data_IF_548022804489
#
_entry.id   IF_548022804489
#
_cell.length_a   1.000
_cell.length_b   1.000
_cell.length_c   1.000
_cell.angle_alpha   90.00
_cell.angle_beta   90.00
_cell.angle_gamma   90.00
#
_symmetry.space_group_name_H-M   'P 1'
#
loop_
_entity.id
_entity.type
_entity.pdbx_description
1 polymer ?
#
# COMPACT_ATOMS: atom_id res chain seq x y z
N UNK A 1 -6.58 -5.38 -2.66
CA UNK A 1 -6.61 -5.02 -1.33
C UNK A 1 -7.38 -4.32 -0.48
N UNK A 2 -8.30 -3.98 -0.87
CA UNK A 2 -9.73 -2.71 -0.73
C UNK A 2 -10.71 -2.91 0.30
N UNK A 3 -10.65 -4.50 0.37
CA UNK A 3 -12.09 -4.41 1.43
C UNK A 3 -11.17 -5.24 2.77
N UNK A 4 -9.74 -4.91 3.00
CA UNK A 4 -9.12 -5.48 4.01
C UNK A 4 -8.43 -4.31 4.84
N UNK A 5 -8.27 -3.20 4.24
CA UNK A 5 -7.80 -2.02 4.69
C UNK A 5 -8.72 -1.38 4.88
N UNK A 6 -9.29 -0.76 6.25
CA UNK A 6 -9.75 0.47 6.70
C UNK A 6 -9.04 1.83 5.59
N UNK A 7 -9.75 2.75 5.65
CA UNK A 7 -9.31 4.30 4.86
C UNK A 7 -8.36 4.20 5.31
N UNK A 8 -7.67 4.75 6.25
CA UNK A 8 -5.89 5.44 6.91
C UNK A 8 -4.98 4.05 6.35
N UNK A 9 -5.98 2.80 6.66
CA UNK A 9 -4.45 1.77 5.97
C UNK A 9 -4.03 1.95 4.45
N UNK A 10 -5.13 1.90 4.11
CA UNK A 10 -4.64 2.50 2.66
C UNK A 10 -4.39 3.64 2.24
N UNK A 11 -4.58 4.28 2.73
CA UNK A 11 -3.96 5.92 2.64
C UNK A 11 -2.57 5.85 2.98
N UNK A 12 -2.01 5.82 3.95
CA UNK A 12 -0.38 5.26 4.92
C UNK A 12 0.06 4.32 3.50
N UNK A 13 -0.45 3.29 2.94
CA UNK A 13 -0.09 2.31 2.28
C UNK A 13 0.53 3.12 1.04
N UNK A 14 -0.74 3.89 0.52
CA UNK A 14 -0.48 4.35 -0.81
C UNK A 14 0.62 5.77 -0.95
N UNK A 15 0.90 6.22 0.47
CA UNK A 15 1.90 7.60 0.76
C UNK A 15 3.55 6.76 0.81
N UNK A 16 3.06 5.51 1.52
CA UNK A 16 4.52 4.99 1.88
C UNK A 16 5.26 4.42 0.43
N UNK A 17 4.23 3.22 -0.29
CA UNK A 17 4.27 3.17 -1.44
C UNK A 17 5.22 4.42 -2.72
N UNK A 18 4.68 5.42 -2.72
CA UNK A 18 5.33 6.07 -3.40
C UNK A 18 6.11 6.82 -3.09
N UNK A 19 6.49 7.26 -1.65
CA UNK A 19 7.92 7.84 -1.61
C UNK A 19 8.73 6.82 -1.35
N UNK A 20 8.77 5.56 -1.05
CA UNK A 20 9.76 4.46 -0.33
C UNK A 20 9.81 3.41 -1.34
N UNK A 21 8.79 2.96 -2.15
CA UNK A 21 9.02 1.81 -3.15
C UNK A 21 9.16 2.11 -4.32
N UNK A 22 8.90 3.73 -4.91
CA UNK A 22 9.30 3.92 -6.57
C UNK A 22 7.82 3.92 -7.06
N UNK A 23 8.09 4.05 -8.54
CA UNK A 23 6.41 4.79 -9.13
C UNK A 23 5.46 3.71 -9.14
N UNK A 24 4.21 3.21 -8.88
CA UNK A 24 3.52 2.76 -8.71
C UNK A 24 2.61 2.31 -9.29
N UNK A 25 2.64 0.66 -10.01
CA UNK A 25 1.87 0.62 -11.01
C UNK A 25 0.40 -0.20 -10.56
N UNK A 26 -0.38 0.64 -10.98
CA UNK A 26 -1.84 0.12 -10.33
C UNK A 26 -2.92 -0.57 -11.42
N UNK A 27 -3.36 -1.59 -11.85
CA UNK A 27 -4.63 -2.19 -12.45
C UNK A 27 -5.53 -1.28 -12.36
N UNK A 28 -5.98 -0.69 -13.88
CA UNK A 28 -7.25 -0.07 -13.91
C UNK A 28 -8.23 0.18 -13.06
N UNK A 29 -8.55 -1.48 -12.93
CA UNK A 29 -9.89 -1.55 -12.40
C UNK A 29 -9.55 -1.30 -10.81
N UNK A 30 -8.70 -0.98 -10.26
CA UNK A 30 -8.45 -0.72 -8.57
C UNK A 30 -8.92 0.90 -8.71
N UNK A 31 -8.96 1.32 -9.60
CA UNK A 31 -9.35 3.29 -9.70
C UNK A 31 -10.66 2.98 -9.18
N UNK A 32 -11.44 2.52 -10.12
CA UNK A 32 -13.50 2.04 -10.02
C UNK A 32 -14.09 1.18 -9.42
N UNK A 33 -13.17 0.26 -8.73
CA UNK A 33 -13.95 -0.61 -7.55
C UNK A 33 -13.44 0.09 -6.06
N UNK A 34 -12.68 0.39 -6.20
CA UNK A 34 -12.69 1.09 -4.57
C UNK A 34 -13.38 1.77 -3.84
N UNK A 35 -13.87 1.91 -3.30
CA UNK A 35 -14.26 3.19 -2.30
C UNK A 35 -13.21 4.43 -1.71
N UNK A 36 -12.02 3.54 -1.71
CA UNK A 36 -11.32 4.70 -0.81
C UNK A 36 -10.71 5.06 -1.69
N UNK A 37 -10.27 5.20 -2.74
CA UNK A 37 -9.48 5.93 -4.14
C UNK A 37 -10.92 7.04 -3.91
N UNK A 38 -12.27 6.77 -4.05
CA UNK A 38 -13.05 7.69 -4.21
C UNK A 38 -12.91 9.07 -2.69
N UNK A 39 -12.75 7.83 -1.41
CA UNK A 39 -12.76 8.84 -0.17
C UNK A 39 -11.47 9.95 -0.39
N UNK A 40 -10.43 9.49 -0.50
CA UNK A 40 -9.23 9.74 -0.95
C UNK A 40 -9.24 11.82 -2.12
N UNK A 41 -9.35 11.32 -2.95
CA UNK A 41 -9.97 12.35 -3.79
C UNK A 41 -10.94 13.28 -3.18
N UNK A 42 -11.81 12.84 -2.37
CA UNK A 42 -12.70 14.14 -1.65
C UNK A 42 -12.62 14.23 -0.09
N UNK A 43 -11.06 13.51 -0.09
CA UNK A 43 -10.61 14.35 0.98
C UNK A 43 -10.04 15.47 1.24
N UNK A 44 -9.80 16.07 -0.13
CA UNK A 44 -8.79 17.26 -0.13
C UNK A 44 -9.48 18.41 -0.36
N UNK A 45 -9.67 18.95 0.22
CA UNK A 45 -10.42 20.48 -0.14
C UNK A 45 -9.73 21.54 -0.59
N UNK A 46 -8.29 21.06 -1.11
CA UNK A 46 -7.38 22.37 -1.39
C UNK A 46 -6.86 22.50 -3.36
N UNK A 47 -7.85 21.35 -3.62
CA UNK A 47 -7.52 21.38 -5.22
C UNK A 47 -6.45 20.38 -5.72
N UNK A 48 -5.29 20.29 -4.92
CA UNK A 48 -4.36 19.66 -5.22
C UNK A 48 -3.87 18.68 -4.63
N UNK A 49 -4.87 17.44 -4.48
CA UNK A 49 -4.58 16.11 -4.46
C UNK A 49 -3.48 15.11 -4.30
N UNK A 50 -2.70 14.92 -2.81
CA UNK A 50 -1.59 13.80 -3.23
C UNK A 50 -1.82 12.52 -4.14
N UNK A 51 -2.75 12.21 -4.54
CA UNK A 51 -3.16 11.03 -5.85
C UNK A 51 -3.01 11.85 -7.13
N UNK A 52 -3.58 12.80 -7.20
CA UNK A 52 -3.51 14.10 -8.68
C UNK A 52 -2.42 14.20 -8.68
N UNK A 53 -1.46 14.46 -7.68
CA UNK A 53 -0.02 15.15 -7.86
C UNK A 53 0.94 13.63 -8.08
N UNK A 54 0.47 12.49 -7.82
CA UNK A 54 1.01 11.40 -8.19
C UNK A 54 1.06 11.23 -9.59
N UNK A 55 -0.68 10.99 -10.06
CA UNK A 55 -0.41 10.58 -11.88
C UNK A 55 0.01 11.73 -12.21
N UNK A 56 0.17 13.15 -12.02
CA UNK A 56 0.86 14.33 -12.31
C UNK A 56 2.20 14.36 -12.74
N UNK A 57 2.87 13.77 -11.83
CA UNK A 57 3.97 13.38 -11.52
C UNK A 57 4.75 12.23 -12.26
N UNK A 58 4.04 11.31 -12.66
CA UNK A 58 4.61 9.66 -12.90
C UNK A 58 4.86 8.68 -12.07
N UNK A 59 4.40 9.46 -10.97
CA UNK A 59 4.80 8.18 -9.47
C UNK A 59 3.71 7.21 -9.26
N UNK A 60 2.33 7.69 -9.68
CA UNK A 60 1.49 6.79 -9.99
C UNK A 60 0.92 6.22 -11.54
N UNK A 61 1.55 4.95 -12.08
CA UNK A 61 1.02 4.70 -13.53
C UNK A 61 -0.10 3.90 -13.42
N UNK A 62 -1.03 4.32 -13.95
CA UNK A 62 -2.37 3.59 -14.78
C UNK A 62 -1.69 2.27 -15.20
N UNK A 63 -2.18 1.40 -14.92
CA UNK A 63 -2.13 -0.06 -16.15
C UNK A 63 -3.21 -0.04 -16.70
N UNK A 64 -3.40 0.11 -18.03
CA UNK A 64 -4.96 0.06 -19.12
C UNK A 64 -4.69 -1.27 -19.82
N UNK A 65 -6.23 -2.00 -19.81
CA UNK A 65 -6.23 -3.05 -20.40
C UNK A 65 -6.31 -3.14 -21.69
N UNK A 66 -6.45 -1.80 -22.05
CA UNK A 66 -6.34 -1.01 -23.49
C UNK A 66 -5.49 -0.16 -24.13
N UNK A 67 -5.49 0.37 -25.22
CA UNK A 67 -4.75 1.60 -25.53
C UNK A 67 -5.19 2.46 -25.56
N UNK A 68 -5.74 3.23 -24.21
CA UNK A 68 -6.42 4.41 -24.43
C UNK A 68 -6.37 6.14 -24.43
N UNK A 69 -4.61 6.15 -25.17
CA UNK A 69 -4.06 6.93 -25.48
C UNK A 69 -4.06 7.67 -24.43
N UNK A 70 -3.63 7.93 -23.13
CA UNK A 70 -3.90 8.06 -21.83
C UNK A 70 -5.06 8.90 -21.20
N UNK A 71 -6.02 8.68 -21.73
CA UNK A 71 -7.56 9.02 -20.69
C UNK A 71 -8.57 8.17 -20.02
N UNK A 72 -8.09 8.05 -18.53
CA UNK A 72 -8.84 7.40 -17.78
C UNK A 72 -10.49 7.62 -17.83
N UNK A 73 -10.60 8.81 -18.63
CA UNK A 73 -12.42 8.32 -19.16
C UNK A 73 -12.95 7.33 -20.17
N UNK A 74 -11.94 7.07 -20.72
CA UNK A 74 -11.99 6.46 -22.07
C UNK A 74 -12.10 4.93 -21.39
N UNK A 75 -10.87 4.81 -20.87
CA UNK A 75 -10.35 3.87 -19.84
C UNK A 75 -11.74 3.17 -19.40
N UNK A 76 -12.25 3.77 -18.30
CA UNK A 76 -13.52 3.59 -17.22
C UNK A 76 -14.91 3.22 -18.60
N UNK A 77 -15.19 3.66 -19.66
CA UNK A 77 -15.86 3.49 -20.77
C UNK A 77 -15.69 1.59 -21.20
N UNK A 78 -14.66 1.38 -21.93
CA UNK A 78 -14.17 0.21 -22.22
C UNK A 78 -14.67 -1.02 -20.52
N UNK A 79 -14.03 -0.64 -19.95
CA UNK A 79 -14.05 -1.13 -18.92
C UNK A 79 -16.19 -2.04 -18.40
N UNK A 80 -16.79 -0.57 -18.67
CA UNK A 80 -17.92 -0.51 -18.29
C UNK A 80 -18.49 -1.34 -19.75
N UNK A 81 -18.16 -1.17 -21.07
CA UNK A 81 -18.60 -1.85 -21.93
C UNK A 81 -18.15 -3.43 -22.01
N UNK A 82 -17.18 -3.96 -21.34
CA UNK A 82 -16.79 -5.59 -21.11
C UNK A 82 -17.82 -5.76 -19.99
N UNK A 83 -18.94 -5.33 -19.27
CA UNK A 83 -19.62 -5.76 -17.98
C UNK A 83 -18.84 -5.85 -16.87
N UNK A 84 -17.78 -5.47 -16.57
CA UNK A 84 -16.95 -5.95 -15.72
C UNK A 84 -17.83 -5.55 -14.07
N UNK A 85 -17.54 -6.52 -13.44
CA UNK A 85 -18.57 -6.27 -12.14
C UNK A 85 -17.54 -5.60 -10.77
N UNK A 86 -18.30 -4.93 -9.93
CA UNK A 86 -18.12 -4.16 -9.17
C UNK A 86 -17.23 -3.08 -8.93
N UNK A 87 -18.29 -2.01 -10.22
CA UNK A 87 -17.32 -0.89 -10.66
C UNK A 87 -18.47 0.20 -9.86
N UNK A 88 -17.82 0.78 -8.51
CA UNK A 88 -18.62 2.19 -7.54
C UNK A 88 -19.02 3.12 -8.40
N UNK A 89 -20.29 3.57 -7.90
CA UNK A 89 -21.26 4.66 -8.41
C UNK A 89 -20.78 5.86 -8.15
N UNK A 90 -19.24 5.90 -8.15
CA UNK A 90 -18.40 7.18 -8.30
C UNK A 90 -17.34 7.19 -9.22
N UNK A 91 -17.52 6.28 -10.04
CA UNK A 91 -15.95 5.80 -10.60
C UNK A 91 -15.84 6.82 -11.72
N UNK A 92 -16.99 7.45 -12.45
CA UNK A 92 -16.65 8.67 -13.23
C UNK A 92 -16.34 10.17 -12.96
N UNK A 93 -16.78 10.04 -11.67
CA UNK A 93 -15.98 11.19 -10.77
C UNK A 93 -14.33 11.36 -10.62
N UNK A 94 -14.23 9.36 -10.25
CA UNK A 94 -12.71 9.30 -9.80
C UNK A 94 -12.12 9.61 -11.64
N UNK A 95 -12.83 9.07 -12.46
CA UNK A 95 -11.98 9.21 -14.07
C UNK A 95 -11.65 10.83 -14.67
N UNK A 96 -12.78 11.61 -14.16
CA UNK A 96 -12.82 13.29 -14.73
C UNK A 96 -11.71 13.57 -13.85
N UNK A 97 -11.82 13.63 -12.25
CA UNK A 97 -10.52 14.45 -11.08
C UNK A 97 -9.38 13.94 -11.93
N UNK A 98 -8.80 12.22 -12.48
CA UNK A 98 -7.47 11.53 -12.70
C UNK A 98 -6.97 12.54 -13.97
N UNK A 99 -7.91 12.51 -14.64
CA UNK A 99 -8.13 13.05 -15.87
C UNK A 99 -7.36 14.75 -16.28
N UNK A 100 -8.48 15.49 -14.93
CA UNK A 100 -7.90 17.25 -15.02
C UNK A 100 -6.56 17.06 -14.17
N UNK A 101 -5.87 16.22 -13.27
CA UNK A 101 -4.67 16.08 -12.59
C UNK A 101 -3.40 16.02 -13.99
N UNK A 102 -3.93 15.41 -15.39
CA UNK A 102 -2.90 15.52 -16.45
C UNK A 102 -3.41 16.23 -17.52
N UNK A 103 -4.01 17.18 -16.86
CA UNK A 103 -4.21 18.57 -18.16
C UNK A 103 -3.00 19.20 -18.41
N UNK A 104 -2.64 19.06 -20.16
CA UNK A 104 -1.88 19.61 -20.46
C UNK A 104 -0.61 18.58 -20.30
N UNK A 105 -0.56 17.66 -20.19
CA UNK A 105 0.84 16.67 -20.23
C UNK A 105 0.37 15.18 -20.54
N UNK A 106 1.37 14.50 -20.91
CA UNK A 106 1.06 13.29 -21.05
C UNK A 106 1.25 12.01 -20.21
N UNK A 107 0.17 11.58 -19.74
CA UNK A 107 -0.33 10.50 -18.92
C UNK A 107 1.01 9.43 -19.37
N UNK A 108 2.01 9.41 -18.10
CA UNK A 108 2.59 7.42 -18.11
C UNK A 108 1.84 6.64 -17.68
N UNK A 109 1.76 5.33 -18.81
CA UNK A 109 0.62 4.62 -19.01
C UNK A 109 1.38 3.46 -19.16
N UNK A 110 1.06 1.97 -18.87
CA UNK A 110 0.98 0.83 -18.91
C UNK A 110 -0.09 0.56 -19.74
N UNK A 111 0.16 -0.62 -20.78
CA UNK A 111 -1.17 -1.21 -21.70
C UNK A 111 -0.44 -2.54 -20.97
N UNK A 112 -1.93 -3.57 -20.69
CA UNK A 112 -1.76 -4.81 -20.31
C UNK A 112 -1.01 -5.53 -21.48
N UNK A 113 -0.24 -6.46 -21.18
CA UNK A 113 0.45 -7.59 -21.83
C UNK A 113 -0.56 -8.29 -22.85
N UNK A 114 -0.52 -8.88 -23.90
CA UNK A 114 -1.30 -9.88 -24.45
C UNK A 114 -1.68 -11.11 -24.04
N UNK A 115 -0.57 -11.89 -23.20
CA UNK A 115 -0.39 -12.91 -22.50
C UNK A 115 -2.09 -13.10 -21.72
N UNK A 116 -2.61 -14.31 -21.24
CA UNK A 116 -3.77 -14.43 -20.56
C UNK A 116 -3.67 -14.42 -18.90
N UNK A 117 -3.45 -13.41 -18.51
CA UNK A 117 -3.52 -13.10 -16.97
C UNK A 117 -3.93 -14.00 -16.68
N UNK A 118 -5.43 -14.69 -17.02
CA UNK A 118 -6.12 -15.45 -16.14
C UNK A 118 -5.39 -17.10 -15.90
N UNK A 119 -4.35 -16.69 -16.88
CA UNK A 119 -4.06 -18.73 -16.80
C UNK A 119 -2.68 -18.56 -16.00
N UNK A 120 -1.84 -17.11 -15.91
CA UNK A 120 -0.94 -17.33 -14.87
C UNK A 120 -1.27 -17.23 -13.43
N UNK A 121 -2.64 -16.44 -13.27
CA UNK A 121 -3.09 -16.55 -12.10
C UNK A 121 -3.62 -17.63 -11.40
N UNK A 122 -4.29 -18.78 -12.61
CA UNK A 122 -4.11 -20.11 -12.34
C UNK A 122 -3.15 -21.05 -11.78
N UNK A 123 -2.25 -20.60 -12.27
CA UNK A 123 -1.14 -21.17 -11.98
C UNK A 123 -0.43 -20.80 -10.46
N UNK A 124 0.12 -19.62 -10.33
CA UNK A 124 -0.04 -18.87 -9.42
C UNK A 124 -0.93 -19.28 -7.62
N UNK A 125 -2.16 -19.71 -8.15
CA UNK A 125 -3.24 -19.87 -7.64
C UNK A 125 -2.87 -21.50 -7.16
N UNK A 126 -2.96 -22.07 -8.25
CA UNK A 126 -2.55 -23.64 -7.58
C UNK A 126 -0.70 -24.18 -7.12
N UNK A 127 -0.20 -23.18 -7.72
CA UNK A 127 1.43 -23.67 -7.43
C UNK A 127 1.26 -23.43 -5.50
N UNK A 128 0.79 -22.02 -5.32
CA UNK A 128 0.87 -22.00 -3.93
C UNK A 128 -0.30 -22.43 -2.82
N UNK A 129 -1.63 -22.18 -3.37
CA UNK A 129 -2.85 -22.53 -2.22
C UNK A 129 -2.94 -24.11 -2.34
N UNK A 130 -2.45 -25.28 -3.43
CA UNK A 130 -2.47 -26.45 -3.74
C UNK A 130 -1.20 -27.42 -3.09
N UNK A 131 0.25 -26.29 -3.01
CA UNK A 131 1.22 -27.37 -2.48
C UNK A 131 0.48 -28.09 -1.07
N UNK A 132 1.72 -29.15 -1.44
CA UNK A 132 1.29 -30.33 -0.10
C UNK A 132 2.22 -29.96 0.72
N UNK A 133 3.45 -29.69 0.47
CA UNK A 133 4.70 -29.23 1.22
C UNK A 133 4.75 -27.49 1.34
N UNK A 134 4.67 -27.37 2.63
CA UNK A 134 4.85 -25.83 2.59
C UNK A 134 6.67 -25.59 2.82
N UNK A 135 7.65 -24.63 2.16
CA UNK A 135 8.83 -24.88 2.27
C UNK A 135 9.06 -23.78 3.38
N UNK A 136 8.54 -23.19 4.04
CA UNK A 136 8.47 -22.46 5.27
C UNK A 136 8.50 -23.39 6.74
N UNK A 137 9.81 -22.87 7.60
CA UNK A 137 10.13 -23.50 9.28
C UNK A 137 9.19 -22.71 10.02
N UNK A 138 7.81 -21.98 9.39
CA UNK A 138 7.08 -21.34 10.26
C UNK A 138 6.01 -21.79 11.54
N UNK A 139 6.39 -22.77 12.33
CA UNK A 139 5.40 -23.26 12.86
C UNK A 139 4.07 -22.83 12.86
N UNK A 140 3.68 -21.49 12.88
CA UNK A 140 2.19 -20.89 12.34
C UNK A 140 1.55 -21.09 11.42
N UNK A 141 2.64 -20.85 9.88
CA UNK A 141 2.45 -21.19 8.90
C UNK A 141 1.61 -22.41 8.51
N UNK A 142 2.58 -23.40 8.89
CA UNK A 142 2.26 -24.99 8.96
C UNK A 142 0.89 -24.98 9.29
N UNK A 143 0.78 -24.62 11.05
CA UNK A 143 -0.59 -24.97 11.50
C UNK A 143 -1.64 -24.17 11.07
N UNK A 144 -1.45 -23.15 10.31
CA UNK A 144 -2.72 -22.63 9.92
C UNK A 144 -2.59 -23.12 8.57
N UNK A 145 -2.13 -24.09 7.57
CA UNK A 145 -1.91 -24.49 6.43
C UNK A 145 -2.43 -25.91 6.55
N UNK A 146 -2.28 -26.64 7.55
CA UNK A 146 -2.85 -27.70 7.73
C UNK A 146 -4.29 -27.51 8.14
N UNK A 147 -4.65 -26.37 8.79
CA UNK A 147 -6.29 -26.18 9.71
C UNK A 147 -7.39 -25.98 8.11
N UNK A 148 -6.52 -25.11 7.26
CA UNK A 148 -7.29 -24.68 5.66
C UNK A 148 -6.83 -25.55 4.63
N UNK A 149 -6.52 -26.79 4.86
CA UNK A 149 -6.64 -27.98 3.68
C UNK A 149 -7.44 -27.82 3.03
N UNK A 150 -8.48 -28.30 3.25
CA UNK A 150 -9.76 -28.69 3.16
C UNK A 150 -10.40 -27.24 2.46
N UNK A 151 -10.23 -26.06 2.65
CA UNK A 151 -11.09 -24.96 2.84
C UNK A 151 -10.09 -24.58 1.16
N UNK A 152 -8.78 -24.66 0.98
CA UNK A 152 -8.12 -24.28 0.04
C UNK A 152 -8.27 -25.32 -1.03
N UNK A 153 -8.53 -26.81 -1.19
CA UNK A 153 -8.42 -27.65 -1.98
C UNK A 153 -9.67 -27.40 -2.39
N UNK A 154 -11.18 -27.42 -1.46
CA UNK A 154 -12.69 -27.00 -2.25
C UNK A 154 -12.67 -25.61 -3.15
N UNK A 155 -11.87 -24.77 -2.48
CA UNK A 155 -12.53 -23.37 -2.88
C UNK A 155 -11.64 -23.17 -4.55
N UNK A 156 -10.54 -23.95 -5.00
CA UNK A 156 -9.52 -23.96 -5.47
C UNK A 156 -10.17 -24.79 -6.67
N UNK A 157 -10.76 -26.23 -6.26
CA UNK A 157 -11.08 -27.00 -6.85
C UNK A 157 -12.54 -26.90 -7.33
N UNK A 158 -13.38 -25.80 -7.06
CA UNK A 158 -15.15 -25.38 -7.39
C UNK A 158 -14.94 -23.98 -8.23
N UNK A 159 -13.40 -23.31 -8.45
CA UNK A 159 -13.65 -22.00 -9.41
C UNK A 159 -13.43 -22.28 -10.48
N UNK A 160 -14.55 -21.60 -11.19
CA UNK A 160 -14.74 -21.67 -12.44
C UNK A 160 -13.47 -21.40 -12.71
N UNK A 161 -13.06 -21.55 -14.50
CA UNK A 161 -12.35 -21.21 -15.24
C UNK A 161 -12.73 -20.73 -16.39
N UNK A 162 -12.40 -19.56 -16.87
CA UNK A 162 -12.75 -18.87 -18.11
C UNK A 162 -12.49 -19.75 -19.38
N UNK A 163 -12.99 -18.89 -20.39
CA UNK A 163 -12.66 -19.52 -21.68
C UNK A 163 -11.45 -20.16 -22.26
N UNK A 164 -10.53 -19.32 -21.50
CA UNK A 164 -8.67 -19.43 -21.63
C UNK A 164 -8.35 -21.06 -21.34
N UNK A 165 -9.18 -20.81 -20.26
CA UNK A 165 -8.62 -22.02 -18.75
C UNK A 165 -8.15 -21.78 -17.67
N UNK A 166 -8.20 -20.29 -17.62
CA UNK A 166 -7.49 -19.56 -16.74
C UNK A 166 -8.52 -19.44 -15.23
N UNK A 167 -8.17 -18.61 -14.16
CA UNK A 167 -9.13 -18.33 -12.87
C UNK A 167 -9.16 -16.59 -13.25
N UNK A 168 -10.23 -16.07 -12.95
CA UNK A 168 -10.53 -14.90 -12.93
C UNK A 168 -10.53 -14.82 -11.52
N UNK A 169 -10.33 -13.43 -10.72
CA UNK A 169 -9.72 -12.89 -8.94
C UNK A 169 -11.37 -13.01 -8.49
N UNK A 170 -12.36 -12.34 -9.04
CA UNK A 170 -13.86 -12.67 -8.77
C UNK A 170 -14.28 -13.83 -8.37
N UNK A 171 -14.09 -15.26 -9.47
CA UNK A 171 -14.40 -16.33 -9.47
C UNK A 171 -14.00 -17.39 -8.61
N UNK A 172 -12.59 -16.71 -8.05
CA UNK A 172 -12.21 -17.63 -6.86
C UNK A 172 -12.82 -16.80 -5.24
N UNK A 173 -13.26 -15.64 -5.46
CA UNK A 173 -14.34 -14.97 -4.23
C UNK A 173 -15.49 -15.60 -4.43
N UNK A 174 -16.03 -15.67 -5.69
CA UNK A 174 -17.55 -16.26 -5.87
C UNK A 174 -17.50 -17.63 -5.01
N UNK A 175 -16.15 -18.41 -5.22
CA UNK A 175 -15.99 -19.95 -4.77
C UNK A 175 -15.81 -20.12 -3.36
N UNK A 176 -15.32 -18.70 -2.78
CA UNK A 176 -15.17 -18.75 -0.83
C UNK A 176 -16.48 -18.22 -0.63
N UNK A 177 -17.32 -17.65 -1.09
CA UNK A 177 -18.92 -17.48 -0.51
C UNK A 177 -19.71 -18.69 -0.75
N UNK A 178 -19.46 -19.67 -1.94
CA UNK A 178 -20.22 -20.81 -1.94
C UNK A 178 -19.76 -21.96 -0.74
N UNK A 179 -18.47 -21.62 -0.52
CA UNK A 179 -17.75 -22.60 0.78
C UNK A 179 -18.50 -22.01 2.05
N UNK A 180 -18.30 -21.06 2.36
CA UNK A 180 -18.84 -20.43 3.49
C UNK A 180 -20.38 -20.31 3.31
N UNK A 181 -21.11 -20.74 2.68
CA UNK A 181 -22.75 -20.70 2.32
C UNK A 181 -23.14 -19.33 2.60
N UNK A 182 -22.62 -18.27 2.16
CA UNK A 182 -22.87 -17.14 1.90
C UNK A 182 -23.02 -16.42 0.80
N UNK A 183 -23.05 -17.32 -0.25
CA UNK A 183 -23.98 -16.77 -1.20
C UNK A 183 -24.87 -16.57 -1.90
N UNK A 184 -25.35 -15.31 -2.53
CA UNK A 184 -26.05 -14.94 -2.54
C UNK A 184 -26.31 -14.62 -4.47
N UNK A 185 -25.25 -15.14 -4.98
CA UNK A 185 -25.10 -13.78 -6.03
C UNK A 185 -23.21 -13.91 -6.47
N UNK A 186 -23.23 -13.52 -7.60
CA UNK A 186 -22.04 -12.85 -8.11
C UNK A 186 -21.66 -11.29 -6.78
N UNK A 187 -20.54 -11.99 -6.15
CA UNK A 187 -20.08 -11.28 -5.43
C UNK A 187 -19.32 -10.12 -5.88
N UNK A 188 -20.19 -8.27 -5.49
CA UNK A 188 -20.19 -7.23 -5.73
C UNK A 188 -19.07 -6.89 -4.94
N UNK A 189 -19.22 -6.70 -3.59
CA UNK A 189 -18.20 -6.08 -2.61
C UNK A 189 -17.73 -7.61 -1.78
N UNK A 190 -16.41 -8.07 -1.96
CA UNK A 190 -15.85 -8.67 -1.19
C UNK A 190 -16.32 -8.91 0.30
N UNK A 191 -16.45 -8.06 0.88
CA UNK A 191 -16.96 -7.29 2.44
C UNK A 191 -17.82 -8.47 2.43
N UNK A 192 -18.97 -8.93 1.97
CA UNK A 192 -20.05 -9.91 2.30
C UNK A 192 -19.87 -11.03 2.01
N UNK A 193 -18.57 -11.80 1.42
CA UNK A 193 -17.89 -13.19 1.64
C UNK A 193 -17.92 -12.98 3.72
N UNK A 194 -17.60 -12.55 4.35
CA UNK A 194 -17.61 -12.44 6.08
C UNK A 194 -18.03 -11.34 7.00
N UNK A 195 -18.84 -10.54 6.41
CA UNK A 195 -19.38 -9.66 7.37
C UNK A 195 -20.81 -10.63 7.93
N UNK A 196 -21.01 -11.48 7.57
CA UNK A 196 -22.99 -11.90 8.08
C UNK A 196 -22.13 -13.62 8.78
N UNK A 197 -21.01 -13.67 8.74
CA UNK A 197 -20.01 -14.97 9.61
C UNK A 197 -20.26 -14.73 10.67
N UNK A 198 -21.10 -15.92 11.82
CA UNK A 198 -21.03 -15.38 13.23
C UNK A 198 -19.89 -15.85 14.33
N UNK A 199 -18.97 -17.01 13.20
CA UNK A 199 -18.14 -16.89 14.01
C UNK A 199 -16.88 -16.39 13.75
N UNK A 200 -16.41 -15.55 14.57
CA UNK A 200 -14.76 -14.69 14.60
C UNK A 200 -13.63 -15.61 13.80
N UNK A 201 -13.81 -17.23 14.46
CA UNK A 201 -12.76 -17.60 13.69
C UNK A 201 -12.81 -18.00 11.79
N UNK A 202 -14.08 -18.49 11.97
CA UNK A 202 -14.27 -18.50 10.47
C UNK A 202 -14.09 -17.16 9.46
N UNK A 203 -14.73 -15.81 10.34
CA UNK A 203 -14.31 -14.97 9.64
C UNK A 203 -13.14 -14.63 9.03
N UNK A 204 -12.39 -14.41 10.64
CA UNK A 204 -10.49 -14.25 10.48
C UNK A 204 -10.07 -15.18 9.12
N UNK A 205 -10.44 -16.37 9.25
CA UNK A 205 -9.71 -17.35 7.90
C UNK A 205 -10.06 -17.35 6.67
N UNK A 206 -11.48 -16.76 6.72
CA UNK A 206 -12.21 -16.04 4.92
C UNK A 206 -11.50 -14.80 5.12
N UNK A 207 -11.17 -13.90 6.01
CA UNK A 207 -10.59 -12.69 5.27
C UNK A 207 -9.13 -12.78 5.00
N UNK A 208 -8.33 -13.88 5.83
CA UNK A 208 -6.71 -13.98 5.41
C UNK A 208 -6.66 -14.68 4.00
N UNK A 209 -7.72 -15.85 3.37
CA UNK A 209 -7.66 -16.94 2.37
C UNK A 209 -7.81 -15.74 1.15
N UNK A 210 -8.63 -14.65 1.33
CA UNK A 210 -9.09 -13.91 0.32
C UNK A 210 -8.37 -12.84 0.12
N UNK A 211 -7.50 -12.67 1.03
CA UNK A 211 -6.22 -11.52 1.47
C UNK A 211 -5.15 -12.55 0.58
N UNK A 212 -5.02 -13.78 0.49
CA UNK A 212 -3.83 -14.30 -0.14
C UNK A 212 -4.48 -14.79 -1.41
N UNK A 213 -5.88 -15.04 -2.27
CA UNK A 213 -5.95 -15.05 -3.10
C UNK A 213 -5.62 -14.00 -3.84
N UNK A 214 -5.72 -12.64 -3.50
CA UNK A 214 -5.49 -11.47 -3.92
C UNK A 214 -3.69 -11.05 -3.85
N UNK A 215 -3.02 -11.95 -2.76
CA UNK A 215 -1.66 -11.52 -3.08
C UNK A 215 -1.19 -12.60 -4.44
N UNK A 216 -1.68 -13.86 -4.84
CA UNK A 216 -1.75 -14.18 -5.99
C UNK A 216 -1.61 -13.43 -7.21
N UNK A 217 -2.89 -13.06 -6.83
CA UNK A 217 -3.21 -12.36 -8.29
C UNK A 217 -2.45 -10.78 -8.18
N UNK A 218 -1.88 -10.29 -7.43
CA UNK A 218 -0.71 -9.17 -7.34
C UNK A 218 0.64 -9.60 -8.17
N UNK A 219 0.55 -10.96 -7.16
CA UNK A 219 2.21 -11.49 -8.05
C UNK A 219 1.92 -11.73 -9.08
N UNK A 220 1.15 -12.62 -9.52
CA UNK A 220 0.69 -12.92 -10.55
C UNK A 220 1.12 -11.50 -12.07
N UNK A 221 0.50 -10.44 -11.61
CA UNK A 221 0.38 -9.36 -12.16
C UNK A 221 1.80 -8.16 -12.03
N UNK A 222 2.77 -8.52 -11.27
CA UNK A 222 3.92 -8.15 -11.25
C UNK A 222 4.54 -8.88 -12.14
N UNK A 223 4.58 -10.24 -12.20
CA UNK A 223 5.22 -11.04 -13.16
C UNK A 223 5.23 -10.87 -14.85
N UNK A 224 3.95 -10.73 -15.03
CA UNK A 224 3.35 -10.13 -16.19
C UNK A 224 3.54 -8.74 -16.96
N UNK A 225 3.82 -7.61 -15.89
CA UNK A 225 4.54 -6.51 -16.23
C UNK A 225 5.79 -6.21 -15.45
N UNK A 226 6.47 -7.28 -15.63
CA UNK A 226 8.26 -7.70 -14.48
C UNK A 226 8.14 -6.39 -13.74
N UNK A 227 7.73 -6.58 -12.71
CA UNK A 227 7.76 -5.43 -11.71
C UNK A 227 7.53 -6.12 -10.42
N UNK A 228 7.63 -5.39 -9.35
CA UNK A 228 8.26 -6.11 -8.25
C UNK A 228 6.80 -5.47 -7.05
N UNK A 229 6.06 -7.11 -7.02
CA UNK A 229 4.97 -6.88 -6.40
C UNK A 229 4.84 -5.90 -4.79
N UNK A 230 3.78 -5.18 -4.75
CA UNK A 230 3.90 -4.74 -3.21
C UNK A 230 2.50 -5.21 -2.86
N UNK A 231 2.87 -6.09 -1.38
CA UNK A 231 2.25 -6.95 -0.30
C UNK A 231 2.09 -6.01 1.01
N UNK A 232 0.61 -5.84 0.79
CA UNK A 232 0.53 -4.77 2.83
C UNK A 232 0.50 -5.83 3.70
N UNK A 233 1.54 -6.20 3.71
CA UNK A 233 1.84 -7.82 4.90
C UNK A 233 1.95 -6.53 5.75
N UNK A 234 1.21 -6.99 6.50
CA UNK A 234 0.63 -6.06 8.54
C UNK A 234 0.43 -7.63 9.43
N UNK A 235 0.25 -8.79 8.87
CA UNK A 235 0.19 -9.76 10.05
C UNK A 235 1.79 -10.82 9.98
N UNK A 236 1.87 -11.37 10.81
CA UNK A 236 2.98 -12.73 10.59
C UNK A 236 2.89 -13.42 9.73
N UNK A 237 1.55 -13.57 9.79
CA UNK A 237 1.38 -15.20 8.81
C UNK A 237 1.05 -14.78 7.14
N UNK A 238 0.79 -13.34 7.20
CA UNK A 238 1.02 -12.30 5.29
C UNK A 238 2.04 -12.11 5.23
N UNK A 239 3.31 -12.00 6.10
CA UNK A 239 4.62 -11.63 5.88
C UNK A 239 5.31 -13.32 5.23
N UNK A 240 5.19 -14.09 6.04
CA UNK A 240 5.54 -15.62 5.44
C UNK A 240 4.97 -16.08 4.38
N UNK A 241 3.90 -15.96 4.42
CA UNK A 241 2.90 -16.21 2.93
C UNK A 241 3.73 -15.38 1.71
N UNK A 242 3.37 -14.13 1.99
CA UNK A 242 4.19 -13.07 0.87
C UNK A 242 5.83 -13.86 1.04
N UNK A 243 6.78 -13.84 1.59
CA UNK A 243 8.12 -14.48 1.25
C UNK A 243 7.77 -15.89 0.51
N UNK A 244 6.95 -16.48 0.75
CA UNK A 244 6.24 -17.75 -0.05
C UNK A 244 6.06 -17.44 -1.31
N UNK A 245 5.80 -16.81 -2.14
CA UNK A 245 5.23 -15.97 -3.29
C UNK A 245 6.83 -15.80 -3.85
N UNK A 246 8.00 -15.34 -3.10
CA UNK A 246 8.45 -14.61 -3.56
C UNK A 246 10.15 -15.92 -4.00
N UNK A 247 9.83 -16.74 -3.26
CA UNK A 247 10.43 -18.49 -3.11
C UNK A 247 10.29 -18.61 -4.78
N UNK A 248 8.89 -18.77 -4.66
CA UNK A 248 8.83 -19.22 -6.52
C UNK A 248 9.21 -18.78 -7.89
N UNK A 249 10.01 -17.65 -7.43
CA UNK A 249 10.53 -17.09 -8.37
C UNK A 249 11.92 -16.97 -8.46
N UNK A 250 12.63 -18.20 -7.52
CA UNK A 250 14.09 -19.29 -6.82
C UNK A 250 15.03 -17.80 -6.08
N UNK A 251 14.08 -16.73 -5.94
CA UNK A 251 14.83 -16.31 -5.34
C UNK A 251 14.65 -16.21 -3.70
N UNK A 252 16.31 -16.70 -3.55
CA UNK A 252 16.38 -17.58 -1.92
C UNK A 252 15.90 -15.74 -0.98
N UNK A 253 14.77 -16.36 -0.46
CA UNK A 253 14.65 -15.59 1.35
C UNK A 253 15.80 -15.15 1.93
N UNK A 254 16.61 -14.39 2.42
CA UNK A 254 17.75 -13.81 3.03
C UNK A 254 17.66 -13.69 4.27
N UNK A 255 17.96 -13.92 5.61
CA UNK A 255 17.51 -13.74 6.82
C UNK A 255 18.47 -12.86 8.30
N UNK A 256 18.64 -11.76 7.24
CA UNK A 256 19.37 -10.77 7.90
C UNK A 256 18.43 -9.36 8.58
N UNK A 257 18.15 -8.78 9.55
CA UNK A 257 17.37 -7.95 10.06
C UNK A 257 18.38 -6.49 10.28
N UNK A 258 18.33 -5.58 9.70
CA UNK A 258 19.07 -4.34 10.03
C UNK A 258 17.64 -3.70 10.73
N UNK A 259 18.65 -2.98 12.02
CA UNK A 259 17.54 -2.50 12.81
C UNK A 259 17.80 -0.83 13.50
N UNK A 260 17.55 -0.29 12.25
CA UNK A 260 18.03 1.12 12.44
C UNK A 260 16.66 2.17 12.96
N UNK A 261 16.79 3.13 13.41
CA UNK A 261 15.36 3.93 13.61
C UNK A 261 15.70 4.76 13.21
N UNK A 262 14.42 4.91 11.57
CA UNK A 262 14.24 6.64 11.09
C UNK A 262 13.17 7.24 11.42
N UNK A 263 13.34 8.70 11.82
CA UNK A 263 12.53 9.22 12.34
C UNK A 263 11.75 10.31 11.10
N UNK A 264 10.78 9.72 10.61
CA UNK A 264 9.49 10.11 9.87
C UNK A 264 8.37 11.03 10.21
N UNK A 265 8.07 11.87 9.87
CA UNK A 265 6.89 12.25 10.09
C UNK A 265 5.53 11.32 9.61
N UNK A 266 4.44 11.14 10.44
CA UNK A 266 2.99 10.83 10.00
C UNK A 266 2.96 11.14 8.77
N UNK A 267 2.25 9.69 7.87
CA UNK A 267 1.36 10.22 6.98
C UNK A 267 0.58 11.36 7.15
N UNK A 268 -0.17 11.42 7.79
CA UNK A 268 -1.08 12.34 8.25
C UNK A 268 -0.57 14.12 8.50
N UNK A 269 0.48 13.85 8.92
CA UNK A 269 1.41 15.31 8.89
C UNK A 269 1.99 15.38 7.52
N UNK A 270 2.66 14.71 7.36
CA UNK A 270 2.88 14.71 5.09
C UNK A 270 1.87 15.11 4.90
N UNK A 271 0.92 14.85 4.11
CA UNK A 271 -0.38 15.30 3.78
C UNK A 271 -1.06 16.55 4.04
N UNK A 272 -0.54 16.80 5.30
CA UNK A 272 -0.76 18.78 5.75
C UNK A 272 0.26 19.37 4.80
N UNK A 273 1.46 19.24 4.22
CA UNK A 273 2.22 19.90 3.53
C UNK A 273 1.13 19.40 1.61
N UNK A 274 2.16 20.94 0.95
CA UNK A 274 1.43 20.83 -0.55
C UNK A 274 2.15 19.38 -0.97
N UNK A 275 1.76 18.71 -1.59
CA UNK A 275 1.99 17.30 -2.35
C UNK A 275 3.42 17.58 -3.20
N UNK A 276 3.24 18.83 -4.33
CA UNK A 276 4.63 19.47 -4.94
C UNK A 276 5.74 19.56 -4.37
N UNK A 277 5.90 20.31 -3.03
CA UNK A 277 7.28 19.72 -2.32
C UNK A 277 7.56 18.44 -1.80
N UNK A 278 6.83 18.11 -1.71
CA UNK A 278 6.96 16.44 -1.07
C UNK A 278 8.01 15.99 -2.57
N UNK A 279 7.21 15.92 -3.61
CA UNK A 279 7.64 15.66 -4.93
C UNK A 279 8.94 16.08 -5.06
N UNK A 280 9.12 17.51 -4.92
CA UNK A 280 10.37 18.30 -4.77
C UNK A 280 11.64 17.74 -4.48
N UNK A 281 11.30 17.04 -2.90
CA UNK A 281 12.30 16.07 -2.46
C UNK A 281 12.98 14.65 -3.15
N UNK A 282 11.39 14.10 -3.14
CA UNK A 282 11.12 12.95 -4.39
C UNK A 282 12.27 12.57 -5.56
N UNK A 283 11.98 13.60 -6.25
CA UNK A 283 12.91 14.24 -7.59
C UNK A 283 13.78 14.98 -7.24
N UNK A 284 14.68 14.95 -6.26
CA UNK A 284 15.35 15.66 -6.43
C UNK A 284 16.87 14.92 -6.22
N UNK A 285 18.22 15.09 -6.23
CA UNK A 285 19.01 14.50 -6.15
C UNK A 285 19.19 13.79 -4.59
N UNK A 286 18.92 13.65 -3.96
CA UNK A 286 18.58 13.24 -2.85
C UNK A 286 17.44 11.66 -2.75
N UNK A 287 16.45 11.90 -3.35
CA UNK A 287 15.36 11.38 -3.41
C UNK A 287 16.00 10.31 -4.70
N UNK A 288 16.56 10.82 -6.26
CA UNK A 288 17.25 9.91 -7.26
C UNK A 288 18.04 9.11 -5.99
N UNK A 289 19.09 9.48 -5.25
CA UNK A 289 20.57 8.67 -4.63
C UNK A 289 19.44 7.41 -4.08
N UNK A 290 19.06 7.87 -3.09
CA UNK A 290 17.68 6.76 -2.58
C UNK A 290 17.08 5.65 -3.12
N UNK A 291 16.35 5.62 -4.55
CA UNK A 291 15.77 5.16 -5.03
C UNK A 291 16.97 4.26 -6.33
N UNK A 292 18.08 4.79 -6.34
CA UNK A 292 19.49 4.33 -7.11
C UNK A 292 19.73 3.08 -6.17
N UNK A 293 20.15 3.26 -4.94
CA UNK A 293 20.30 2.73 -3.86
C UNK A 293 19.18 1.64 -3.39
N UNK A 294 18.29 1.91 -3.57
CA UNK A 294 16.92 0.98 -3.26
C UNK A 294 17.01 0.17 -4.32
N UNK A 295 17.06 0.08 -5.50
CA UNK A 295 17.49 -0.72 -6.81
C UNK A 295 18.83 -1.50 -7.17
N UNK A 296 19.18 -0.89 -6.49
CA UNK A 296 20.78 -1.29 -6.12
C UNK A 296 20.87 -3.03 -5.29
N UNK A 297 20.10 -2.48 -3.66
CA UNK A 297 19.87 -3.45 -2.91
C UNK A 297 18.78 -4.59 -3.39
N UNK A 298 17.82 -3.89 -4.13
CA UNK A 298 17.00 -5.16 -4.64
C UNK A 298 17.45 -5.99 -5.91
N UNK A 299 18.32 -5.94 -6.37
CA UNK A 299 18.91 -6.83 -7.63
C UNK A 299 20.11 -7.45 -7.18
N UNK A 300 20.99 -6.33 -6.27
CA UNK A 300 22.04 -7.71 -5.62
C UNK A 300 22.19 -7.40 -4.27
N UNK A 301 21.48 -8.20 -2.86
CA UNK A 301 21.39 -8.14 -1.64
C UNK A 301 23.17 -8.36 -1.43
N UNK A 302 23.39 -7.55 -0.67
CA UNK A 302 24.78 -7.48 0.08
C UNK A 302 25.10 -6.65 1.53
N UNK A 303 25.75 -6.99 2.04
CA UNK A 303 25.66 -6.21 3.54
C UNK A 303 26.42 -5.06 2.60
N UNK A 304 26.91 -4.80 2.07
CA UNK A 304 26.93 -3.15 1.62
C UNK A 304 26.49 -2.57 1.30
N UNK A 305 25.56 -3.33 0.22
CA UNK A 305 24.48 -2.92 -0.62
C UNK A 305 23.05 -1.94 0.46
N UNK A 306 23.11 -3.60 1.71
CA UNK A 306 22.17 -2.72 2.33
C UNK A 306 22.79 -0.98 3.18
N UNK A 307 24.17 -1.40 3.74
CA UNK A 307 24.36 -0.08 4.51
C UNK A 307 24.21 1.42 3.52
N UNK A 308 24.78 0.99 2.30
CA UNK A 308 24.26 1.91 1.60
C UNK A 308 22.84 2.48 1.23
N UNK A 309 21.78 1.55 1.31
CA UNK A 309 20.60 2.24 1.12
C UNK A 309 19.85 2.71 2.95
N UNK A 310 20.70 2.21 3.78
CA UNK A 310 20.20 3.41 4.76
C UNK A 310 20.71 4.36 5.11
N UNK A 311 22.20 4.30 4.44
CA UNK A 311 22.94 6.02 4.42
C UNK A 311 21.88 6.76 4.17
N UNK A 312 21.11 6.78 2.54
CA UNK A 312 20.49 7.44 1.54
C UNK A 312 19.44 7.45 2.00
N UNK A 313 18.52 6.26 2.63
CA UNK A 313 17.17 6.54 3.54
C UNK A 313 17.26 7.83 4.43
N UNK A 314 18.31 7.66 5.38
CA UNK A 314 18.33 8.72 6.46
C UNK A 314 18.74 10.02 5.79
N UNK A 315 19.37 10.46 4.71
CA UNK A 315 18.94 11.26 4.02
C UNK A 315 18.13 11.58 3.89
N UNK A 316 17.01 11.48 2.77
CA UNK A 316 16.04 11.18 2.42
C UNK A 316 15.03 11.47 3.07
N UNK A 317 14.42 10.59 4.17
CA UNK A 317 13.83 11.13 5.47
C UNK A 317 14.19 12.05 6.10
N UNK A 318 15.28 12.75 6.04
CA UNK A 318 15.52 13.66 6.82
C UNK A 318 15.38 15.35 5.50
N UNK A 319 15.39 14.75 4.55
CA UNK A 319 14.56 16.15 3.39
C UNK A 319 13.13 15.96 3.38
N UNK A 320 12.00 14.88 3.85
CA UNK A 320 10.74 14.84 3.83
C UNK A 320 10.44 15.60 5.41
N UNK A 321 11.34 15.23 6.53
CA UNK A 321 11.36 16.16 7.90
C UNK A 321 10.93 17.37 7.79
N UNK A 322 12.27 17.90 6.75
CA UNK A 322 12.64 19.59 6.81
C UNK A 322 11.79 20.23 6.37
N UNK A 323 11.38 19.20 4.95
CA UNK A 323 9.93 19.88 4.03
C UNK A 323 8.68 19.88 5.41
N UNK A 324 8.71 18.88 5.95
CA UNK A 324 6.96 18.96 6.97
C UNK A 324 7.12 19.76 7.77
N UNK A 325 8.87 20.12 8.76
CA UNK A 325 9.43 21.14 9.49
C UNK A 325 8.77 23.03 8.91
N UNK A 326 9.45 22.87 7.45
CA UNK A 326 9.12 24.28 7.15
C UNK A 326 7.81 24.52 6.61
N UNK A 327 6.96 23.77 5.93
CA UNK A 327 5.54 24.03 5.40
C UNK A 327 4.39 23.48 5.92
N UNK A 328 4.83 22.30 6.72
CA UNK A 328 3.46 21.28 7.43
C UNK A 328 2.45 22.57 8.81
N UNK A 329 3.54 23.48 9.39
CA UNK A 329 3.22 24.00 10.38
C UNK A 329 2.32 25.62 9.74
N UNK A 330 1.60 26.36 8.63
CA UNK A 330 1.43 26.85 8.42
C UNK A 330 -0.06 26.97 9.27
N UNK A 331 -0.60 28.14 9.63
CA UNK A 331 -1.66 28.63 10.20
C UNK A 331 -3.07 27.93 9.48
N UNK A 332 -2.89 27.77 7.98
CA UNK A 332 -4.22 27.20 7.69
C UNK A 332 -4.51 25.82 7.83
N UNK A 333 -3.61 25.29 8.18
CA UNK A 333 -3.32 23.71 8.86
C UNK A 333 -4.30 23.81 10.32
N UNK A 334 -4.19 24.73 10.66
CA UNK A 334 -4.64 24.54 12.20
C UNK A 334 -6.79 24.51 12.32
N UNK A 335 -7.42 25.31 11.16
CA UNK A 335 -8.50 25.06 10.63
C UNK A 335 -8.74 23.35 10.14
N UNK A 336 -7.65 23.22 9.34
CA UNK A 336 -7.56 21.89 8.84
C UNK A 336 -7.96 20.82 10.00
N UNK A 337 -7.10 21.03 11.58
CA UNK A 337 -6.61 19.98 12.49
C UNK A 337 -7.84 20.01 13.04
N UNK A 338 -8.42 21.57 13.02
CA UNK A 338 -9.77 21.80 13.71
C UNK A 338 -11.02 20.86 13.32
N UNK A 339 -11.30 20.99 11.91
CA UNK A 339 -12.00 19.93 10.68
C UNK A 339 -12.06 18.76 11.63
N UNK A 340 -10.63 18.05 11.09
CA UNK A 340 -10.10 16.88 11.67
C UNK A 340 -10.77 15.91 12.72
N UNK A 341 -10.49 17.06 13.37
CA UNK A 341 -10.72 15.52 15.37
C UNK A 341 -11.74 16.28 15.47
N UNK A 342 -12.94 17.23 15.13
CA UNK A 342 -13.65 17.65 15.10
C UNK A 342 -15.12 17.05 13.98
N UNK A 343 -15.21 15.65 14.27
CA UNK A 343 -16.16 15.45 12.65
C UNK A 343 -17.70 15.09 13.42
N UNK A 344 -18.43 16.60 12.62
CA UNK A 344 -19.50 16.35 12.53
C UNK A 344 -20.17 17.45 13.69
N UNK A 345 -20.84 18.61 13.22
CA UNK A 345 -21.28 19.43 14.49
C UNK A 345 -21.47 21.03 14.21
N UNK A 346 -22.34 21.59 13.30
CA UNK A 346 -22.79 22.85 13.56
C UNK A 346 -23.46 23.13 15.30
N UNK A 347 -22.86 22.32 15.77
CA UNK A 347 -23.31 22.07 17.50
C UNK A 347 -22.37 23.15 18.02
N UNK A 348 -22.97 24.36 18.96
CA UNK A 348 -23.13 25.23 19.82
C UNK A 348 -21.16 25.86 20.58
N UNK A 349 -20.19 24.70 19.97
CA UNK A 349 -19.07 24.67 20.77
C UNK A 349 -18.05 26.00 19.63
N UNK A 350 -18.85 25.56 18.18
CA UNK A 350 -17.79 26.00 16.75
C UNK A 350 -17.33 27.34 16.96
N UNK A 351 -18.34 28.36 17.14
CA UNK A 351 -18.35 29.76 17.68
C UNK A 351 -17.18 30.47 18.97
N UNK A 352 -17.83 29.63 20.21
CA UNK A 352 -17.36 29.87 21.18
C UNK A 352 -15.74 29.73 21.73
N UNK A 353 -15.89 28.38 21.09
CA UNK A 353 -14.37 27.47 21.04
C UNK A 353 -13.27 28.22 20.24
N UNK A 354 -13.84 28.65 19.21
CA UNK A 354 -12.84 29.31 17.88
C UNK A 354 -12.49 30.88 18.61
N UNK A 355 -13.27 31.59 19.44
CA UNK A 355 -13.37 32.90 19.52
C UNK A 355 -12.60 33.14 20.45
N UNK A 356 -12.60 32.20 22.03
CA UNK A 356 -11.67 31.51 22.92
C UNK A 356 -10.51 31.62 22.70
N UNK A 357 -10.19 30.28 21.36
CA UNK A 357 -8.79 30.29 21.46
C UNK A 357 -8.71 31.81 20.46
N UNK A 358 -8.86 32.01 19.81
CA UNK A 358 -8.30 34.00 19.01
C UNK A 358 -8.34 34.74 19.94
N UNK A 359 -9.00 34.60 20.99
CA UNK A 359 -9.19 36.01 22.08
C UNK A 359 -7.71 35.20 23.51
N UNK A 360 -7.78 34.09 23.00
CA UNK A 360 -6.41 33.54 24.08
C UNK A 360 -5.21 33.79 22.92
N UNK A 361 -4.85 33.50 22.05
CA UNK A 361 -4.17 33.74 21.22
C UNK A 361 -3.85 35.28 20.81
N UNK A 362 -4.72 35.85 20.78
CA UNK A 362 -4.40 37.79 20.79
C UNK A 362 -3.96 38.36 21.25
N UNK A 363 -4.34 38.09 22.96
CA UNK A 363 -4.33 38.51 24.20
C UNK A 363 -3.10 38.21 24.50
N UNK A 364 -2.41 37.22 24.20
CA UNK A 364 -0.92 36.87 24.72
C UNK A 364 0.26 37.31 23.18
N UNK A 365 -0.49 38.01 22.46
CA UNK A 365 0.19 38.93 21.71
C UNK A 365 0.02 39.75 21.27
N UNK A 366 0.80 41.21 22.47
CA UNK A 366 1.29 42.01 22.53
C UNK A 366 2.52 42.48 23.13
N UNK A 367 3.64 41.91 22.33
CA UNK A 367 4.96 42.47 22.94
C UNK A 367 5.93 41.53 23.39
N UNK A 368 7.17 41.62 22.49
CA UNK A 368 8.13 41.37 22.52
C UNK A 368 8.74 39.43 22.49
N UNK A 369 8.84 39.09 21.42
CA UNK A 369 10.05 38.17 20.82
C UNK A 369 9.34 36.47 20.86
N UNK A 370 8.74 35.93 20.74
CA UNK A 370 8.49 34.95 21.21
C UNK A 370 8.24 33.28 20.24
N UNK A 371 9.36 33.31 19.06
CA UNK A 371 9.66 31.85 18.23
C UNK A 371 9.85 30.55 19.56
N UNK A 372 10.63 31.67 20.69
CA UNK A 372 11.42 30.00 21.46
C UNK A 372 10.94 29.58 22.29
N UNK A 373 9.73 31.01 23.23
CA UNK A 373 9.04 30.53 23.98
C UNK A 373 7.80 29.61 24.05
N UNK A 374 7.00 29.59 23.01
CA UNK A 374 6.13 28.67 22.60
C UNK A 374 6.28 27.33 22.85
N UNK A 375 7.65 26.86 22.40
CA UNK A 375 8.11 25.24 22.37
C UNK A 375 8.17 24.96 24.20
N UNK A 376 8.51 26.06 24.99
CA UNK A 376 8.73 25.33 26.35
C UNK A 376 7.90 25.06 27.25
N UNK A 377 6.81 26.40 26.70
CA UNK A 377 5.16 26.19 27.30
C UNK A 377 4.74 24.59 26.86
N UNK A 378 4.65 24.29 26.03
CA UNK A 378 3.99 23.51 25.35
C UNK A 378 4.68 22.07 26.07
N UNK A 379 5.88 22.01 26.11
CA UNK A 379 6.82 21.57 27.08
C UNK A 379 6.50 21.61 28.54
N UNK A 380 5.98 22.16 29.26
CA UNK A 380 5.38 21.84 30.52
C UNK A 380 4.46 21.54 30.97
N UNK A 381 3.52 22.48 29.49
CA UNK A 381 2.00 21.61 29.87
C UNK A 381 1.90 20.01 29.57
N UNK A 382 2.57 19.39 29.42
CA UNK A 382 3.16 17.82 28.35
C UNK A 382 3.39 16.99 30.08
N UNK A 383 4.14 18.16 30.98
CA UNK A 383 4.91 17.08 32.17
C UNK A 383 3.53 16.89 33.43
N UNK A 384 2.30 17.71 33.11
CA UNK A 384 1.26 17.98 34.17
C UNK A 384 0.17 17.41 33.59
N UNK A 385 -0.03 17.16 32.31
CA UNK A 385 -1.30 15.65 31.85
C UNK A 385 -0.78 14.67 32.05
N UNK A 386 -2.11 13.92 33.04
CA UNK A 386 -1.99 12.64 33.27
C UNK A 386 -1.93 11.54 32.26
N UNK A 387 -1.44 10.31 32.30
CA UNK A 387 -1.18 9.39 31.16
C UNK A 387 -1.85 8.57 30.59
N UNK A 388 -2.86 9.27 30.97
CA UNK A 388 -4.70 8.68 30.44
C UNK A 388 -5.02 9.19 29.09
N UNK A 389 -4.25 9.66 28.31
CA UNK A 389 -4.94 10.09 26.56
C UNK A 389 -3.31 9.46 25.93
N UNK A 390 -3.61 8.32 26.12
CA UNK A 390 -2.77 7.95 24.52
C UNK A 390 -2.75 8.54 23.28
N UNK A 391 -4.09 9.33 23.02
CA UNK A 391 -4.26 9.69 21.90
C UNK A 391 -3.28 11.03 21.20
N UNK A 392 -2.63 11.94 21.94
CA UNK A 392 -2.38 12.92 21.65
C UNK A 392 -1.24 12.72 20.91
N UNK A 393 -0.39 11.59 21.11
CA UNK A 393 0.80 11.53 20.66
C UNK A 393 1.55 11.33 19.49
N UNK A 394 0.07 11.41 18.64
CA UNK A 394 -0.08 11.00 17.12
C UNK A 394 -0.47 12.20 16.44
N UNK A 395 -1.10 12.85 17.44
CA UNK A 395 -1.80 14.34 16.83
C UNK A 395 -0.55 15.56 16.57
N UNK A 396 0.48 15.54 17.53
CA UNK A 396 1.36 16.41 17.62
C UNK A 396 2.61 16.13 16.83
N UNK A 397 2.51 14.81 16.01
CA UNK A 397 3.63 14.62 14.72
C UNK A 397 5.13 14.09 15.88
N UNK A 398 4.66 13.15 16.72
CA UNK A 398 6.21 13.07 17.17
C UNK A 398 5.80 11.70 16.02
N UNK A 399 7.07 10.90 15.30
CA UNK A 399 7.37 10.17 15.00
C UNK A 399 7.44 8.80 15.79
N UNK A 400 6.83 7.73 14.59
CA UNK A 400 7.18 6.29 15.29
C UNK A 400 8.11 6.20 14.78
N UNK A 401 9.19 5.76 15.42
CA UNK A 401 10.55 5.00 14.89
C UNK A 401 9.99 4.07 13.86
N UNK A 402 10.31 4.13 12.59
CA UNK A 402 9.59 3.17 11.30
C UNK A 402 11.12 2.33 11.48
N UNK A 403 10.68 1.32 11.74
CA UNK A 403 11.33 -0.16 11.29
C UNK A 403 11.52 -0.69 10.41
N UNK A 404 12.57 0.03 9.40
CA UNK A 404 12.66 -0.71 7.97
C UNK A 404 13.44 -2.37 8.14
N UNK A 405 12.95 -3.15 7.82
CA UNK A 405 13.65 -4.11 7.78
C UNK A 405 14.29 -4.59 6.07
N UNK A 406 15.55 -4.56 6.00
CA UNK A 406 16.47 -4.54 4.83
C UNK A 406 16.98 -6.25 4.97
N UNK A 407 16.48 -7.11 3.79
CA UNK A 407 17.00 -8.29 4.14
C UNK A 407 18.20 -8.64 3.15
N UNK A 408 19.11 -9.25 3.57
CA UNK A 408 20.08 -9.61 2.67
C UNK A 408 21.48 -11.04 3.35
N UNK A 409 21.96 -11.61 1.95
CA UNK A 409 23.07 -12.05 2.53
C UNK A 409 23.70 -12.38 1.32
N UNK A 410 25.55 -13.00 1.77
CA UNK A 410 26.94 -13.27 1.56
C UNK A 410 26.88 -14.34 1.80
N UNK A 411 27.12 -15.38 0.80
CA UNK A 411 27.96 -16.60 1.06
C UNK A 411 29.06 -16.92 -0.17
N UNK A 412 30.38 -16.40 0.55
CA UNK A 412 31.22 -16.92 -0.34
C UNK A 412 31.50 -18.30 -0.07
N UNK A 413 31.12 -18.76 -1.12
CA UNK A 413 31.61 -20.23 -1.09
C UNK A 413 32.99 -20.34 -1.59
N UNK A 414 33.55 -21.57 -0.49
CA UNK A 414 34.96 -21.32 -0.30
C UNK A 414 35.31 -22.42 -1.53
N UNK A 415 36.41 -22.32 -1.67
CA UNK A 415 37.44 -23.65 -2.68
C UNK A 415 36.97 -25.05 -1.78
N UNK A 416 36.76 -25.57 -2.38
CA UNK A 416 36.53 -27.47 -2.21
C UNK A 416 35.08 -27.71 -2.82
N UNK A 417 35.16 -28.79 -4.17
CA UNK A 417 36.29 -29.24 -4.81
C UNK A 417 36.04 -30.45 -5.91
N UNK A 418 36.64 -30.61 -6.97
CA UNK A 418 36.30 -31.12 -8.24
C UNK A 418 35.24 -32.42 -7.96
N UNK A 419 34.22 -32.39 -8.82
CA UNK A 419 33.39 -33.76 -8.79
C UNK A 419 32.77 -33.71 -10.30
N UNK A 420 33.12 -34.29 -10.97
CA UNK A 420 33.24 -34.68 -12.56
C UNK A 420 31.28 -35.43 -11.98
N UNK A 421 30.18 -35.16 -12.80
CA UNK A 421 29.05 -36.23 -13.30
C UNK A 421 29.07 -36.03 -14.55
N UNK A 422 28.90 -36.57 -15.56
CA UNK A 422 29.34 -36.93 -16.64
C UNK A 422 27.40 -36.64 -17.45
N UNK A 423 27.59 -35.94 -18.27
CA UNK A 423 26.44 -35.56 -19.43
C UNK A 423 26.13 -37.38 -19.80
N UNK A 424 24.80 -37.69 -19.88
CA UNK A 424 24.18 -38.71 -20.61
C UNK A 424 23.24 -38.11 -21.20
N UNK A 425 23.03 -38.18 -22.61
CA UNK A 425 21.71 -37.67 -23.43
C UNK A 425 21.26 -38.25 -24.44
N UNK A 426 20.01 -39.07 -23.66
CA UNK A 426 19.25 -39.31 -25.12
C UNK A 426 17.88 -39.41 -24.72
N UNK A 427 16.99 -39.04 -25.71
CA UNK A 427 15.68 -39.65 -26.03
C UNK A 427 14.69 -38.59 -26.04
N UNK A 428 14.29 -37.84 -26.88
CA UNK A 428 12.87 -38.07 -28.20
C UNK A 428 11.96 -37.86 -27.45
#
# INVERSE_FOLDING_TARGET
>A
MEAFLDRDAFRRSLVYSVLFHGDLVVPDIYLYISTLFADLIDSDPCGCSFIKTCVRNGAFIPAFRQDTQGSFCVNLKDIQRNSIQGIHNRAEKIAAELEEAIYGKSLQYLVWPTQPFSVGYKATVERVLLASDIPSGALRLEKFWETTEEFRTVVVGETNQDSLGGFRRNDLHNSVARYLGTDSGPVQDVRTVWQNLKDNRLTETARRMVKWVNYCYHYNHSRMFSLHPTLASLDPLDVEFARLLAELEGKQSSTAIFQEGFQLPSVSALLTVDPNRIFEIRDSAVGTDYFAALAAWQRSPSEDTAQILLDKLSLYTSGLRRIYLEHGRSLVNWEWFLRAIIPGGESRWGSVAKETMIEVAGNVIPGIGLTSLVGKWAAATYESFPSSFPSLGHLLGVGKRIRIEIENKTTRIGEEGDAEIPYDASFE
#
